data_IF_700562653161
#
_entry.id   IF_700562653161
#
_cell.length_a   1.000
_cell.length_b   1.000
_cell.length_c   1.000
_cell.angle_alpha   90.00
_cell.angle_beta   90.00
_cell.angle_gamma   90.00
#
_symmetry.space_group_name_H-M   'P 1'
#
loop_
_entity.id
_entity.type
_entity.pdbx_description
1 polymer ?
#
# COMPACT_ATOMS: atom_id res chain seq x y z
N UNK A 1 -15.95 -13.06 17.80
CA UNK A 1 -14.77 -14.19 17.59
C UNK A 1 -13.60 -13.02 18.45
N UNK A 2 -12.30 -13.03 19.09
CA UNK A 2 -11.20 -11.98 19.54
C UNK A 2 -10.60 -11.97 17.78
N UNK A 3 -10.20 -10.39 18.11
CA UNK A 3 -9.58 -10.05 16.87
C UNK A 3 -8.48 -10.91 16.68
N UNK A 4 -7.97 -10.79 15.70
CA UNK A 4 -6.84 -12.16 14.90
C UNK A 4 -5.94 -11.73 15.06
N UNK A 5 -5.76 -9.95 14.89
CA UNK A 5 -4.42 -9.10 15.18
C UNK A 5 -4.24 -8.37 16.73
N UNK A 6 -3.24 -8.67 17.35
CA UNK A 6 -3.00 -8.14 18.71
C UNK A 6 -2.34 -6.80 18.09
N UNK A 7 -1.47 -6.21 17.25
CA UNK A 7 -0.90 -5.31 16.88
C UNK A 7 -1.52 -4.92 16.02
N UNK A 8 -2.72 -3.33 15.84
CA UNK A 8 -2.96 -3.30 14.50
C UNK A 8 -2.53 -1.87 13.84
N UNK A 9 -2.01 -1.19 12.53
CA UNK A 9 -1.83 -0.40 11.94
C UNK A 9 -2.66 0.83 12.42
N UNK A 10 -1.61 1.97 12.61
CA UNK A 10 -3.02 2.97 12.26
C UNK A 10 -2.37 3.70 11.24
N UNK A 11 -3.32 4.54 10.48
CA UNK A 11 -3.01 5.25 9.46
C UNK A 11 -3.44 6.97 9.86
N UNK A 12 -2.63 7.51 9.54
CA UNK A 12 -2.86 9.15 10.24
C UNK A 12 -3.36 9.77 9.03
N UNK A 13 -4.83 10.42 8.68
CA UNK A 13 -5.37 10.81 8.18
C UNK A 13 -5.52 12.86 8.54
N UNK A 14 -5.97 13.85 7.64
CA UNK A 14 -6.50 15.36 7.78
C UNK A 14 -7.75 15.22 7.16
N UNK A 15 -8.77 14.66 7.95
CA UNK A 15 -9.60 14.59 7.87
C UNK A 15 -10.88 13.26 6.90
N UNK A 16 -9.86 13.20 5.69
CA UNK A 16 -10.56 12.46 4.66
C UNK A 16 -10.39 10.91 5.24
N UNK A 17 -10.29 10.57 6.55
CA UNK A 17 -10.09 9.31 6.43
C UNK A 17 -10.90 8.03 5.41
N UNK A 18 -12.36 8.37 5.65
CA UNK A 18 -13.48 8.02 5.05
C UNK A 18 -13.16 7.59 3.38
N UNK A 19 -12.92 8.83 2.79
CA UNK A 19 -12.60 8.69 1.29
C UNK A 19 -11.71 7.93 0.90
N UNK A 20 -10.54 7.56 2.09
CA UNK A 20 -9.23 6.73 1.81
C UNK A 20 -9.91 5.36 1.81
N UNK A 21 -10.51 4.88 3.04
CA UNK A 21 -11.09 3.77 3.12
C UNK A 21 -12.18 3.06 1.80
N UNK A 22 -12.78 3.92 1.79
CA UNK A 22 -13.88 3.72 0.45
C UNK A 22 -12.93 3.53 -1.02
N UNK A 23 -11.85 4.10 -1.14
CA UNK A 23 -11.16 3.96 -2.36
C UNK A 23 -10.16 2.51 -2.13
N UNK A 24 -9.64 2.22 -1.01
CA UNK A 24 -8.91 1.15 -0.46
C UNK A 24 -9.82 -0.18 -0.67
N UNK A 25 -11.08 -0.18 -0.59
CA UNK A 25 -11.98 -1.13 -0.51
C UNK A 25 -12.59 -1.40 -1.66
N UNK A 26 -12.32 -0.34 -2.66
CA UNK A 26 -12.88 -0.38 -4.10
C UNK A 26 -11.52 -0.90 -4.90
N UNK A 27 -10.29 -0.72 -4.85
CA UNK A 27 -9.07 -1.30 -4.82
C UNK A 27 -8.92 -3.03 -4.74
N UNK A 28 -8.96 -3.25 -3.44
CA UNK A 28 -9.03 -4.41 -2.96
C UNK A 28 -9.32 -5.38 -2.32
N UNK A 29 -9.88 -6.80 -3.00
CA UNK A 29 -10.68 -7.72 -2.82
C UNK A 29 -10.54 -8.16 -1.19
N UNK A 30 -11.82 -8.83 -0.73
CA UNK A 30 -11.50 -9.33 0.57
C UNK A 30 -11.60 -8.68 1.97
N UNK A 31 -12.02 -6.79 1.21
CA UNK A 31 -12.04 -5.42 1.99
C UNK A 31 -13.46 -5.23 2.83
N UNK A 32 -13.52 -4.70 3.80
CA UNK A 32 -14.57 -4.03 4.92
C UNK A 32 -14.13 -3.47 5.69
N UNK A 33 -15.56 -2.12 6.06
CA UNK A 33 -15.57 -1.93 7.27
C UNK A 33 -15.91 -2.60 8.70
N UNK A 34 -15.22 -2.61 9.08
CA UNK A 34 -15.30 -3.18 10.87
C UNK A 34 -16.13 -2.68 12.04
N UNK A 35 -15.71 -1.00 12.00
CA UNK A 35 -16.20 -0.51 13.18
C UNK A 35 -15.83 0.81 12.65
N UNK A 36 -16.93 1.78 13.02
CA UNK A 36 -16.82 3.26 12.80
C UNK A 36 -17.13 3.93 14.26
N UNK A 37 -15.81 4.99 14.68
CA UNK A 37 -16.64 6.06 15.53
C UNK A 37 -15.83 7.10 14.83
N UNK A 38 -17.35 8.05 15.26
CA UNK A 38 -17.60 9.26 15.45
C UNK A 38 -16.90 10.09 16.52
N UNK A 39 -16.57 11.32 16.18
CA UNK A 39 -16.61 12.60 17.03
C UNK A 39 -17.91 12.99 17.68
N UNK A 40 -17.84 12.94 18.87
CA UNK A 40 -19.11 13.20 20.07
C UNK A 40 -18.83 14.94 20.27
N UNK A 41 -19.83 15.13 21.03
CA UNK A 41 -20.26 16.84 21.44
C UNK A 41 -19.26 17.57 21.59
N UNK A 42 -18.00 17.12 22.42
CA UNK A 42 -16.52 17.56 22.43
C UNK A 42 -16.63 18.71 21.80
N UNK A 43 -16.44 18.26 20.47
CA UNK A 43 -15.91 19.35 19.40
C UNK A 43 -16.82 19.51 18.41
N UNK A 44 -18.18 20.65 18.19
CA UNK A 44 -19.10 21.06 17.80
C UNK A 44 -19.11 21.16 16.17
N UNK A 45 -18.02 21.17 15.76
CA UNK A 45 -17.05 21.29 14.74
C UNK A 45 -17.13 20.02 13.95
N UNK A 46 -16.69 19.20 14.65
CA UNK A 46 -16.37 17.78 13.99
C UNK A 46 -17.68 16.80 14.60
N UNK A 47 -18.51 17.28 15.30
CA UNK A 47 -20.02 16.29 15.86
C UNK A 47 -20.18 15.61 14.97
N UNK A 48 -20.26 14.09 14.91
CA UNK A 48 -20.91 13.38 13.44
C UNK A 48 -19.56 12.85 12.71
N UNK A 49 -19.11 13.49 12.37
CA UNK A 49 -18.01 13.31 11.65
C UNK A 49 -16.92 11.82 11.99
N UNK A 50 -16.65 10.95 11.06
CA UNK A 50 -15.49 9.82 11.67
C UNK A 50 -14.13 10.69 12.39
N UNK A 51 -13.88 10.03 13.44
CA UNK A 51 -12.83 10.59 14.39
C UNK A 51 -12.02 9.01 14.04
N UNK A 52 -12.32 7.88 13.84
CA UNK A 52 -11.55 6.88 13.73
C UNK A 52 -12.23 5.67 13.49
N UNK A 53 -11.72 4.81 12.37
CA UNK A 53 -12.64 3.80 11.76
C UNK A 53 -11.30 2.04 11.90
N UNK A 54 -12.10 1.41 11.92
CA UNK A 54 -11.36 0.04 12.19
C UNK A 54 -11.57 -0.45 10.73
N UNK A 55 -11.01 -1.21 9.54
CA UNK A 55 -11.06 -1.65 8.75
C UNK A 55 -10.49 -2.79 8.19
N UNK A 56 -10.56 -3.78 7.32
CA UNK A 56 -9.92 -5.13 7.03
C UNK A 56 -9.49 -4.47 5.30
N UNK A 57 -8.18 -4.83 5.06
CA UNK A 57 -7.68 -4.92 3.25
C UNK A 57 -7.15 -5.99 3.22
N UNK A 58 -7.72 -7.17 2.36
CA UNK A 58 -7.21 -7.96 2.12
C UNK A 58 -6.78 -9.14 2.97
N UNK A 59 -8.04 -8.89 3.98
CA UNK A 59 -7.77 -9.76 5.05
C UNK A 59 -6.69 -9.08 6.09
N UNK A 60 -6.36 -8.44 6.45
CA UNK A 60 -5.71 -7.42 7.55
C UNK A 60 -6.20 -6.30 7.64
N UNK A 61 -5.88 -6.36 9.35
CA UNK A 61 -7.15 -4.87 9.89
C UNK A 61 -5.94 -3.73 10.21
N UNK A 62 -6.45 -2.84 9.90
CA UNK A 62 -6.04 -1.08 9.86
C UNK A 62 -6.87 -0.37 11.03
N UNK A 63 -6.58 0.55 11.66
CA UNK A 63 -7.07 1.94 11.79
C UNK A 63 -6.56 2.78 11.12
N UNK A 64 -7.89 3.63 10.29
CA UNK A 64 -7.67 4.87 9.77
C UNK A 64 -8.29 6.12 10.78
N UNK A 65 -7.22 6.97 11.23
CA UNK A 65 -7.52 8.50 12.24
C UNK A 65 -7.66 9.31 11.82
N UNK A 66 -8.49 10.04 11.49
CA UNK A 66 -8.65 11.63 11.31
C UNK A 66 -8.28 12.69 12.26
N UNK A 67 -6.43 12.77 12.41
CA UNK A 67 -6.20 13.52 13.37
C UNK A 67 -5.68 14.69 13.45
N UNK A 68 -5.88 14.93 11.77
CA UNK A 68 -5.38 16.58 10.78
C UNK A 68 -4.54 16.41 10.80
N UNK A 69 -3.58 18.02 10.07
CA UNK A 69 -2.74 17.69 8.92
C UNK A 69 -1.37 17.62 9.42
N UNK A 70 -0.78 17.55 10.95
CA UNK A 70 -0.01 17.59 11.57
C UNK A 70 1.17 16.59 11.15
N UNK A 71 0.42 15.82 10.88
CA UNK A 71 1.88 14.15 10.40
C UNK A 71 0.75 13.39 8.99
N UNK A 72 2.08 13.33 7.89
CA UNK A 72 2.16 13.51 6.96
C UNK A 72 2.64 11.55 6.62
N UNK A 73 2.05 10.90 5.82
CA UNK A 73 3.09 9.64 5.49
C UNK A 73 4.32 10.38 4.79
N UNK A 74 5.03 9.36 4.74
CA UNK A 74 6.57 9.12 4.10
C UNK A 74 6.54 7.91 3.85
N UNK A 75 7.70 7.58 3.07
CA UNK A 75 8.04 6.18 2.56
C UNK A 75 8.71 5.45 4.19
N UNK A 76 9.04 5.80 5.14
CA UNK A 76 9.21 5.29 6.07
C UNK A 76 8.18 4.42 6.69
N UNK A 77 7.35 4.31 5.96
CA UNK A 77 6.18 3.26 6.35
C UNK A 77 5.54 2.86 4.61
N UNK A 78 5.50 1.88 4.54
CA UNK A 78 4.93 1.37 2.76
C UNK A 78 3.89 -0.01 3.42
N UNK A 79 3.07 -0.30 2.34
CA UNK A 79 2.31 -1.23 2.40
C UNK A 79 2.82 -2.37 1.12
N UNK A 80 3.13 -3.65 1.13
CA UNK A 80 3.85 -3.66 0.04
C UNK A 80 2.47 -4.66 -0.50
N UNK A 81 2.29 -4.83 -1.51
CA UNK A 81 1.27 -5.63 -2.54
C UNK A 81 2.13 -6.58 -3.42
N UNK A 82 1.89 -8.02 -2.68
CA UNK A 82 2.50 -8.83 -3.51
C UNK A 82 1.78 -9.93 -4.77
N UNK A 83 2.34 -9.84 -6.07
CA UNK A 83 1.66 -9.76 -7.15
C UNK A 83 2.00 -11.54 -8.20
N UNK A 84 1.12 -11.72 -8.27
CA UNK A 84 1.35 -13.10 -8.90
C UNK A 84 1.94 -13.06 -10.46
N UNK A 85 1.25 -12.02 -11.20
CA UNK A 85 1.03 -11.63 -12.19
C UNK A 85 1.50 -10.23 -12.88
N UNK A 86 1.55 -10.07 -14.07
CA UNK A 86 2.11 -9.12 -14.90
C UNK A 86 0.40 -7.93 -14.51
N UNK A 87 -0.60 -8.50 -14.60
CA UNK A 87 -2.07 -8.03 -14.70
C UNK A 87 -2.40 -7.30 -13.39
N UNK A 88 -1.56 -8.37 -12.31
CA UNK A 88 -1.84 -8.20 -10.82
C UNK A 88 -1.12 -6.66 -10.92
N UNK A 89 -0.16 -6.71 -11.02
CA UNK A 89 0.79 -5.51 -11.00
C UNK A 89 0.82 -4.45 -11.94
N UNK A 90 -0.14 -4.26 -12.71
CA UNK A 90 -0.80 -3.39 -13.61
C UNK A 90 -1.93 -2.75 -12.97
N UNK A 91 -2.88 -3.70 -12.65
CA UNK A 91 -4.58 -3.53 -11.78
C UNK A 91 -3.28 -2.20 -10.81
N UNK A 92 -2.94 -2.87 -9.62
CA UNK A 92 -2.76 -2.62 -8.58
C UNK A 92 -1.77 -1.03 -8.62
N UNK A 93 -0.78 -0.85 -9.63
CA UNK A 93 0.15 0.25 -10.06
C UNK A 93 -0.44 1.30 -10.40
N UNK A 94 -1.99 1.23 -11.73
CA UNK A 94 -2.75 2.00 -12.35
C UNK A 94 -3.88 2.75 -10.89
N UNK A 95 -4.27 1.57 -10.98
CA UNK A 95 -5.43 2.09 -9.37
C UNK A 95 -4.92 3.04 -8.79
N UNK A 96 -3.75 3.03 -8.08
CA UNK A 96 -2.76 3.51 -6.72
C UNK A 96 -2.64 4.80 -7.27
N UNK A 97 -1.59 4.59 -8.16
CA UNK A 97 -1.08 5.66 -9.09
C UNK A 97 -2.22 7.15 -9.51
N UNK A 98 -3.89 6.44 -9.76
CA UNK A 98 -4.82 7.16 -10.47
C UNK A 98 -4.72 8.62 -9.56
N UNK A 99 -5.58 9.67 -9.96
CA UNK A 99 -6.49 10.52 -9.20
C UNK A 99 -5.73 11.55 -8.19
N UNK A 100 -4.17 11.68 -8.33
CA UNK A 100 -3.29 12.45 -7.35
C UNK A 100 -2.80 11.15 -6.84
N UNK A 101 -2.33 10.21 -7.51
CA UNK A 101 -1.18 9.23 -6.79
C UNK A 101 0.31 10.19 -7.76
N UNK A 102 1.57 9.56 -7.52
CA UNK A 102 2.38 9.38 -7.34
C UNK A 102 3.37 8.16 -7.49
N UNK A 103 3.67 8.03 -9.33
CA UNK A 103 4.27 7.01 -9.31
C UNK A 103 5.77 6.80 -8.97
N UNK A 104 6.67 6.11 -8.27
CA UNK A 104 7.85 5.87 -7.87
C UNK A 104 8.83 5.33 -8.42
N UNK A 105 9.94 4.65 -7.79
CA UNK A 105 11.01 3.79 -8.54
C UNK A 105 11.08 2.48 -8.16
N UNK A 106 11.41 1.69 -8.33
CA UNK A 106 11.31 0.23 -8.22
C UNK A 106 10.21 -0.33 -7.79
N UNK A 107 9.13 -0.42 -8.41
CA UNK A 107 8.17 -0.66 -7.61
C UNK A 107 7.31 0.10 -6.29
N UNK A 108 8.00 1.16 -6.05
CA UNK A 108 7.61 2.22 -4.97
C UNK A 108 6.10 3.09 -6.00
N UNK A 109 5.44 3.58 -5.11
CA UNK A 109 4.49 4.90 -5.54
C UNK A 109 3.93 5.65 -4.24
N UNK A 110 2.96 6.25 -4.18
CA UNK A 110 2.35 7.30 -3.43
C UNK A 110 1.05 7.10 -4.04
N UNK A 111 -0.74 6.87 -3.31
CA UNK A 111 -1.30 6.72 -3.40
C UNK A 111 -1.94 8.87 -3.31
N UNK A 112 -3.01 8.93 -3.78
CA UNK A 112 -3.41 10.14 -3.61
C UNK A 112 -3.77 10.71 -2.50
N UNK A 113 -3.15 10.30 -1.21
CA UNK A 113 -3.51 10.01 0.10
C UNK A 113 -2.05 10.48 0.56
N UNK A 114 -1.59 10.57 -0.09
CA UNK A 114 0.02 10.28 -0.42
C UNK A 114 0.52 8.65 0.92
N UNK A 115 -0.09 7.84 0.89
CA UNK A 115 0.55 6.53 1.53
C UNK A 115 1.24 5.82 0.63
N UNK A 116 2.14 5.50 1.28
CA UNK A 116 3.50 4.55 0.34
C UNK A 116 3.10 3.43 0.30
N UNK A 117 2.84 2.93 -1.52
CA UNK A 117 2.80 1.21 -1.67
C UNK A 117 3.99 0.73 -1.68
N UNK A 118 4.24 -0.51 -2.10
CA UNK A 118 5.22 -1.43 -2.78
C UNK A 118 4.36 -2.48 -3.98
N UNK A 119 4.28 -2.44 -5.48
CA UNK A 119 3.85 -3.13 -6.12
C UNK A 119 5.27 -3.93 -6.63
N UNK A 120 4.94 -5.04 -5.97
CA UNK A 120 6.53 -5.97 -6.20
C UNK A 120 5.66 -7.72 -6.77
N UNK A 121 6.23 -8.07 -7.64
CA UNK A 121 5.58 -9.72 -8.03
C UNK A 121 6.45 -10.40 -6.99
N UNK A 122 5.99 -11.53 -6.68
CA UNK A 122 6.21 -12.34 -5.32
C UNK A 122 7.59 -12.99 -5.49
N UNK A 123 8.10 -12.91 -6.52
CA UNK A 123 9.12 -13.68 -7.29
C UNK A 123 10.67 -12.50 -6.80
N UNK A 124 10.19 -11.53 -6.53
CA UNK A 124 11.27 -10.24 -6.63
C UNK A 124 12.46 -10.59 -5.02
N UNK A 125 11.63 -10.51 -4.42
CA UNK A 125 12.31 -11.06 -3.07
C UNK A 125 13.35 -12.62 -3.17
N UNK A 126 13.21 -13.18 -3.83
CA UNK A 126 13.73 -14.79 -3.94
C UNK A 126 14.69 -14.36 -4.70
N UNK A 127 14.65 -13.38 -6.18
CA UNK A 127 16.11 -12.92 -7.05
C UNK A 127 16.53 -12.13 -6.57
N UNK A 128 16.53 -11.50 -5.62
CA UNK A 128 17.25 -10.22 -4.88
C UNK A 128 18.22 -11.21 -3.78
N UNK A 129 17.35 -12.49 -2.86
CA UNK A 129 18.39 -12.96 -2.24
C UNK A 129 19.23 -14.38 -2.83
N UNK A 130 19.09 -14.32 -4.11
CA UNK A 130 20.01 -15.46 -4.82
C UNK A 130 21.42 -15.61 -4.61
N UNK A 131 21.72 -16.86 -3.72
CA UNK A 131 23.47 -17.04 -3.55
C UNK A 131 24.02 -16.89 -4.68
N UNK A 132 23.70 -16.87 -5.87
CA UNK A 132 24.04 -16.09 -6.79
C UNK A 132 24.34 -14.99 -7.06
N UNK A 133 25.32 -13.96 -6.63
CA UNK A 133 25.63 -12.78 -6.06
C UNK A 133 25.72 -11.86 -7.68
N UNK A 134 26.06 -12.33 -8.61
CA UNK A 134 26.03 -12.12 -10.01
C UNK A 134 24.77 -11.40 -10.53
N UNK A 135 23.92 -13.04 -10.39
CA UNK A 135 22.43 -12.95 -11.03
C UNK A 135 21.35 -11.92 -10.14
N UNK A 136 21.96 -12.36 -8.67
CA UNK A 136 21.41 -11.29 -7.68
C UNK A 136 21.41 -9.92 -7.80
N UNK A 137 22.39 -9.18 -8.03
CA UNK A 137 23.41 -8.15 -8.87
C UNK A 137 22.55 -7.59 -10.08
N UNK A 138 22.59 -8.58 -10.91
CA UNK A 138 21.84 -7.95 -12.21
C UNK A 138 20.59 -7.72 -11.92
N UNK A 139 19.69 -8.05 -10.93
CA UNK A 139 18.12 -7.93 -11.05
C UNK A 139 18.03 -6.81 -10.15
N UNK A 140 18.65 -6.34 -8.97
CA UNK A 140 18.83 -5.35 -8.64
C UNK A 140 19.50 -4.12 -9.41
N UNK A 141 20.55 -4.39 -10.48
CA UNK A 141 20.76 -3.35 -11.36
C UNK A 141 19.33 -2.98 -12.25
N UNK A 142 18.62 -3.80 -12.93
CA UNK A 142 17.15 -3.80 -13.99
C UNK A 142 16.17 -3.21 -12.82
N UNK A 143 15.89 -3.62 -11.46
CA UNK A 143 15.20 -3.35 -11.01
C UNK A 143 15.22 -1.22 -10.60
N UNK A 144 16.56 -1.26 -10.27
CA UNK A 144 16.63 -0.05 -10.58
C UNK A 144 16.55 1.13 -11.11
N UNK A 145 16.41 0.25 -12.43
CA UNK A 145 15.88 1.64 -13.63
C UNK A 145 14.73 1.38 -14.15
N UNK A 146 13.59 0.29 -13.17
CA UNK A 146 12.35 0.20 -13.36
C UNK A 146 11.23 1.28 -12.63
N UNK A 147 10.42 1.96 -12.84
CA UNK A 147 9.37 2.46 -11.96
C UNK A 147 8.34 1.53 -11.44
N UNK A 148 7.63 1.28 -12.29
CA UNK A 148 6.58 0.15 -12.30
C UNK A 148 7.19 -1.22 -13.13
N UNK A 149 7.32 -2.20 -12.33
CA UNK A 149 7.74 -3.78 -12.36
C UNK A 149 7.46 -4.11 -13.48
N UNK A 150 8.34 -4.65 -14.42
CA UNK A 150 8.18 -5.34 -15.80
C UNK A 150 8.54 -7.17 -15.19
N UNK A 151 7.75 -7.92 -14.81
CA UNK A 151 8.18 -9.93 -14.30
C UNK A 151 8.98 -10.78 -15.81
N UNK A 152 8.98 -9.68 -16.52
CA UNK A 152 9.56 -10.45 -18.19
C UNK A 152 10.72 -9.98 -18.25
N UNK A 153 11.08 -8.95 -17.83
CA UNK A 153 12.35 -8.32 -17.68
C UNK A 153 13.14 -8.40 -16.69
N UNK A 154 13.08 -8.82 -15.66
CA UNK A 154 13.80 -9.53 -14.28
C UNK A 154 13.95 -10.68 -14.52
N UNK A 155 12.93 -11.30 -14.99
CA UNK A 155 13.27 -12.80 -15.57
C UNK A 155 13.97 -12.68 -16.71
N UNK A 156 14.18 -12.52 -17.09
CA UNK A 156 15.18 -12.80 -18.33
C UNK A 156 16.35 -12.18 -17.78
N UNK A 157 16.45 -11.41 -17.09
CA UNK A 157 17.48 -10.70 -16.04
C UNK A 157 18.27 -11.96 -15.50
N UNK A 158 17.78 -11.91 -14.51
CA UNK A 158 17.95 -13.37 -13.61
C UNK A 158 18.31 -14.64 -14.78
N UNK A 159 17.95 -14.78 -15.73
CA UNK A 159 18.40 -15.88 -16.43
C UNK A 159 18.90 -15.19 -17.18
N UNK A 160 19.39 -14.61 -17.48
CA UNK A 160 20.66 -14.06 -18.80
C UNK A 160 22.38 -14.50 -18.06
N UNK A 161 22.55 -15.57 -16.92
CA UNK A 161 23.99 -15.80 -16.66
C UNK A 161 23.71 -17.65 -17.01
#
# INVERSE_FOLDING_TARGET
MPANQKITPCLWFDGNAEDAIEFYLSVFKDSKVLEITHWGKSDPEKEGKVLIAKFQLAGEEYLALNGGPQFRFTEAVSLTVDCANQEEIDYYWEKLTADGGEPGPCGWLKDKFGLSWQIVPSLIMEMLQDKDVDRSTRVMNALMDMHKLEIAELQRTYDAG
#
